data_IF_107242426968
#
_entry.id   IF_107242426968
#
_cell.length_a   1.000
_cell.length_b   1.000
_cell.length_c   1.000
_cell.angle_alpha   90.00
_cell.angle_beta   90.00
_cell.angle_gamma   90.00
#
_symmetry.space_group_name_H-M   'P 1'
#
loop_
_entity.id
_entity.type
_entity.pdbx_description
1 polymer ?
#
# COMPACT_ATOMS: atom_id res chain seq x y z
N UNK A 1 -5.47 24.50 21.81
CA UNK A 1 -3.71 25.31 21.69
C UNK A 1 -2.83 24.20 22.52
N UNK A 2 -3.12 23.98 23.69
CA UNK A 2 -1.77 23.05 24.65
C UNK A 2 -2.26 21.55 24.56
N UNK A 3 -3.63 21.48 25.35
CA UNK A 3 -3.61 20.00 24.52
C UNK A 3 -3.55 19.41 23.45
N UNK A 4 -4.29 19.46 22.47
CA UNK A 4 -3.68 19.21 21.01
C UNK A 4 -2.00 18.65 20.78
N UNK A 5 -1.36 19.58 20.94
CA UNK A 5 0.56 19.24 20.95
C UNK A 5 0.75 18.00 21.97
N UNK A 6 0.62 18.34 22.87
CA UNK A 6 0.42 16.94 24.01
C UNK A 6 0.25 15.65 23.78
N UNK A 7 -0.91 15.83 23.36
CA UNK A 7 -1.73 14.59 22.85
C UNK A 7 -0.41 13.90 21.56
N UNK A 8 -0.03 14.70 20.80
CA UNK A 8 0.70 14.52 19.31
C UNK A 8 1.79 13.95 19.93
N UNK A 9 2.51 14.80 20.89
CA UNK A 9 3.75 14.14 21.69
C UNK A 9 3.39 12.47 22.28
N UNK A 10 2.26 12.54 23.32
CA UNK A 10 1.97 11.52 23.45
C UNK A 10 1.67 10.36 22.43
N UNK A 11 1.28 10.04 21.72
CA UNK A 11 0.69 9.54 20.20
C UNK A 11 1.83 8.96 19.78
N UNK A 12 3.02 9.86 19.14
CA UNK A 12 4.14 10.15 18.22
C UNK A 12 5.34 8.99 19.44
N UNK A 13 4.98 8.91 20.57
CA UNK A 13 5.22 8.28 21.85
C UNK A 13 5.10 6.80 22.37
N UNK A 14 3.73 6.69 21.99
CA UNK A 14 2.92 5.46 21.58
C UNK A 14 3.64 4.68 20.21
N UNK A 15 3.39 5.31 19.44
CA UNK A 15 3.88 5.12 18.04
C UNK A 15 5.07 4.54 17.67
N UNK A 16 6.05 4.82 18.63
CA UNK A 16 7.54 4.89 18.32
C UNK A 16 7.59 3.55 19.38
N UNK A 17 6.83 3.28 20.69
CA UNK A 17 7.63 2.35 21.55
C UNK A 17 6.78 0.83 20.86
N UNK A 18 5.43 1.17 20.48
CA UNK A 18 4.87 -0.08 19.65
C UNK A 18 5.59 -0.64 18.77
N UNK A 19 6.63 0.10 17.40
CA UNK A 19 7.48 -0.29 16.53
C UNK A 19 8.42 -0.78 16.65
N UNK A 20 8.98 -0.34 18.03
CA UNK A 20 10.21 -1.02 19.27
C UNK A 20 9.81 -2.59 19.62
N UNK A 21 8.35 -2.53 20.07
CA UNK A 21 8.07 -3.96 20.15
C UNK A 21 7.43 -4.57 19.48
N UNK A 22 7.31 -4.53 18.01
CA UNK A 22 6.93 -4.94 17.31
C UNK A 22 7.99 -5.47 16.30
N UNK A 23 9.20 -4.69 16.63
CA UNK A 23 10.82 -5.19 16.00
C UNK A 23 11.19 -6.40 17.10
N UNK A 24 10.99 -5.43 18.21
CA UNK A 24 11.92 -6.84 19.53
C UNK A 24 11.23 -8.19 19.44
N UNK A 25 9.85 -8.61 19.15
CA UNK A 25 8.57 -9.65 19.21
C UNK A 25 9.14 -10.25 17.75
N UNK A 26 9.19 -9.51 16.45
CA UNK A 26 9.32 -9.77 15.00
C UNK A 26 11.02 -10.31 14.92
N UNK A 27 12.20 -9.87 15.91
CA UNK A 27 13.36 -10.57 15.71
C UNK A 27 13.58 -11.72 16.48
N UNK A 28 12.65 -11.95 17.44
CA UNK A 28 12.38 -13.16 18.65
C UNK A 28 11.96 -14.34 17.81
N UNK A 29 10.82 -14.07 17.36
CA UNK A 29 9.87 -14.89 16.14
C UNK A 29 11.35 -15.50 15.19
N UNK A 30 11.44 -14.28 14.17
CA UNK A 30 12.12 -15.26 13.04
C UNK A 30 12.95 -15.43 13.49
N UNK A 31 14.04 -15.29 14.81
CA UNK A 31 15.29 -16.03 15.26
C UNK A 31 15.12 -17.41 15.60
N UNK A 32 13.83 -17.84 16.42
CA UNK A 32 13.69 -19.11 16.41
C UNK A 32 12.73 -20.18 15.97
N UNK A 33 12.32 -19.08 14.54
CA UNK A 33 11.50 -20.36 13.64
C UNK A 33 11.79 -21.25 13.40
N UNK A 34 11.71 -22.51 13.27
CA UNK A 34 12.33 -23.19 11.97
C UNK A 34 12.22 -23.42 10.81
N UNK A 35 11.64 -22.61 10.42
CA UNK A 35 11.31 -21.97 8.81
C UNK A 35 10.67 -20.76 8.80
N UNK A 36 11.65 -19.93 7.91
CA UNK A 36 11.00 -18.55 7.77
C UNK A 36 10.55 -18.52 6.04
N UNK A 37 9.69 -18.03 5.74
CA UNK A 37 8.86 -17.94 4.36
C UNK A 37 8.85 -17.23 4.13
N UNK A 38 8.83 -16.29 2.68
CA UNK A 38 8.43 -14.98 2.13
C UNK A 38 8.26 -14.95 0.67
N UNK A 39 7.69 -14.03 0.11
CA UNK A 39 6.73 -14.00 -1.33
C UNK A 39 7.67 -13.86 -2.34
N UNK A 40 9.08 -13.14 -1.97
CA UNK A 40 9.32 -12.40 -2.90
C UNK A 40 11.44 -12.65 -2.92
N UNK A 41 12.02 -12.83 -3.64
CA UNK A 41 14.02 -12.47 -3.20
C UNK A 41 13.94 -11.47 -2.72
N UNK A 42 13.05 -9.99 -3.34
CA UNK A 42 14.01 -8.65 -2.56
C UNK A 42 13.48 -8.84 -1.03
N UNK A 43 12.34 -9.00 -0.61
CA UNK A 43 11.93 -9.44 1.13
C UNK A 43 12.84 -10.29 1.35
N UNK A 44 13.07 -11.51 0.91
CA UNK A 44 14.35 -12.56 1.36
C UNK A 44 15.58 -11.82 1.72
N UNK A 45 16.05 -11.26 0.87
CA UNK A 45 17.49 -10.59 0.88
C UNK A 45 17.26 -9.01 1.97
N UNK A 46 15.96 -8.88 2.45
CA UNK A 46 15.43 -8.16 3.10
C UNK A 46 15.29 -8.43 4.91
N UNK A 47 15.17 -9.60 4.28
CA UNK A 47 15.03 -10.40 6.04
C UNK A 47 16.22 -10.65 6.77
N UNK A 48 17.08 -11.33 5.32
CA UNK A 48 18.46 -11.82 5.68
C UNK A 48 19.13 -10.51 6.22
N UNK A 49 19.17 -9.46 5.90
CA UNK A 49 19.83 -8.00 6.22
C UNK A 49 19.28 -7.50 7.46
N UNK A 50 17.92 -7.77 8.10
CA UNK A 50 17.47 -7.58 9.04
C UNK A 50 18.26 -8.02 10.34
N UNK A 51 17.55 -9.18 10.52
CA UNK A 51 17.63 -10.43 10.69
C UNK A 51 18.86 -11.73 10.98
N UNK A 52 19.50 -11.52 10.13
CA UNK A 52 20.51 -12.62 10.00
C UNK A 52 19.76 -14.11 9.47
N UNK A 53 18.78 -14.53 9.03
CA UNK A 53 18.00 -15.44 9.01
C UNK A 53 17.61 -16.01 7.65
N UNK A 54 18.13 -16.74 6.86
CA UNK A 54 17.83 -17.50 5.68
C UNK A 54 16.26 -17.75 5.61
N UNK A 55 15.45 -17.39 4.58
CA UNK A 55 14.27 -17.39 4.22
C UNK A 55 14.24 -18.61 2.52
N UNK A 56 12.97 -18.95 2.67
CA UNK A 56 13.06 -19.44 1.81
C UNK A 56 11.32 -18.66 0.90
N UNK A 57 11.67 -18.88 -0.53
CA UNK A 57 10.70 -17.60 -1.25
C UNK A 57 9.62 -18.49 -1.71
N UNK A 58 8.49 -18.24 -1.41
CA UNK A 58 7.06 -18.88 -2.01
C UNK A 58 6.35 -17.89 -2.80
N UNK A 59 6.45 -17.60 -4.13
CA UNK A 59 5.64 -16.70 -4.45
C UNK A 59 3.71 -16.94 -4.26
N UNK A 60 3.09 -16.12 -4.15
CA UNK A 60 1.68 -16.51 -4.05
C UNK A 60 0.92 -16.91 -5.10
N UNK A 61 0.15 -17.86 -5.31
CA UNK A 61 -0.61 -17.51 -6.63
C UNK A 61 -1.94 -16.59 -6.46
N UNK A 62 -2.67 -16.72 -7.83
CA UNK A 62 -3.81 -15.90 -8.18
C UNK A 62 -4.81 -17.18 -8.07
N UNK A 63 -6.43 -16.69 -7.83
CA UNK A 63 -7.31 -17.47 -8.45
C UNK A 63 -7.68 -17.13 -9.53
N UNK A 64 -7.55 -18.00 -10.46
CA UNK A 64 -7.53 -18.26 -11.90
C UNK A 64 -9.64 -18.51 -12.52
N UNK A 65 -10.19 -18.65 -11.08
CA UNK A 65 -11.57 -18.38 -11.61
C UNK A 65 -11.61 -17.43 -11.92
N UNK A 66 -11.55 -16.62 -10.93
CA UNK A 66 -12.19 -15.12 -10.48
C UNK A 66 -11.45 -14.06 -11.15
N UNK A 67 -9.98 -14.65 -11.46
CA UNK A 67 -9.30 -13.39 -12.23
C UNK A 67 -8.86 -13.93 -13.64
N UNK A 68 -9.65 -14.21 -14.30
CA UNK A 68 -9.35 -14.56 -15.69
C UNK A 68 -9.81 -13.31 -16.58
N UNK A 69 -9.03 -13.43 -17.62
CA UNK A 69 -9.06 -12.34 -18.65
C UNK A 69 -9.98 -12.24 -19.67
N UNK A 70 -11.24 -11.04 -19.90
CA UNK A 70 -11.70 -11.07 -20.33
C UNK A 70 -12.11 -10.87 -22.03
N UNK A 71 -10.57 -10.69 -22.50
CA UNK A 71 -10.81 -10.37 -23.53
C UNK A 71 -11.04 -8.82 -23.95
N UNK A 72 -11.89 -8.13 -23.44
CA UNK A 72 -12.50 -6.63 -23.29
C UNK A 72 -11.47 -5.38 -23.93
N UNK A 73 -12.12 -4.56 -25.19
CA UNK A 73 -11.37 -3.49 -25.51
C UNK A 73 -10.73 -2.76 -24.68
N UNK A 74 -9.45 -2.55 -24.79
CA UNK A 74 -8.58 -2.00 -23.96
C UNK A 74 -8.81 -0.34 -23.86
N UNK A 75 -8.71 0.28 -23.60
CA UNK A 75 -8.43 1.86 -23.43
C UNK A 75 -6.64 2.35 -22.97
N UNK A 76 -6.24 3.68 -23.26
CA UNK A 76 -5.41 4.28 -22.29
C UNK A 76 -5.72 4.59 -21.29
N UNK A 77 -5.05 4.44 -19.85
CA UNK A 77 -5.39 4.95 -18.55
C UNK A 77 -4.14 4.34 -17.68
N UNK A 78 -3.87 4.47 -16.63
CA UNK A 78 -3.24 4.19 -15.69
C UNK A 78 -4.35 3.80 -14.24
N UNK A 79 -4.41 2.81 -14.00
CA UNK A 79 -5.25 2.65 -12.91
C UNK A 79 -4.21 2.06 -11.72
N UNK A 80 -4.23 2.26 -10.47
CA UNK A 80 -3.97 1.75 -9.21
C UNK A 80 -5.04 1.14 -8.22
N UNK A 81 -4.41 -0.07 -7.61
CA UNK A 81 -5.31 -0.32 -6.89
C UNK A 81 -4.76 -0.65 -5.08
N UNK A 82 -5.36 -0.27 -4.11
CA UNK A 82 -4.55 -0.29 -3.12
C UNK A 82 -5.66 0.59 -1.87
N UNK A 83 -5.22 0.34 -1.00
CA UNK A 83 -5.74 0.93 0.59
C UNK A 83 -4.92 1.86 0.36
N UNK A 84 -5.09 3.53 0.51
CA UNK A 84 -4.68 4.65 0.34
C UNK A 84 -3.88 5.21 1.85
N UNK A 85 -2.77 4.66 1.75
CA UNK A 85 -1.61 4.90 2.73
C UNK A 85 -0.35 5.41 1.98
N UNK A 86 0.36 5.62 2.87
CA UNK A 86 1.91 6.19 2.49
C UNK A 86 2.69 5.56 1.95
N UNK A 87 2.63 3.87 2.29
CA UNK A 87 3.90 3.17 1.10
C UNK A 87 2.96 2.67 -0.20
N UNK A 88 1.91 3.06 -0.45
CA UNK A 88 1.44 2.85 -1.99
C UNK A 88 1.78 4.15 -2.65
N UNK A 89 2.32 4.85 -2.41
CA UNK A 89 3.03 6.43 -3.49
C UNK A 89 1.52 6.92 -3.83
N UNK A 90 0.70 7.03 -3.65
CA UNK A 90 0.05 7.66 -4.75
C UNK A 90 0.30 8.71 -5.54
N UNK A 91 0.82 9.63 -4.49
CA UNK A 91 1.13 11.12 -4.52
C UNK A 91 2.40 10.92 -5.94
N UNK A 92 3.07 9.87 -5.67
CA UNK A 92 4.28 9.45 -6.79
C UNK A 92 3.39 9.41 -8.19
N UNK A 93 2.40 8.49 -8.41
CA UNK A 93 1.84 8.39 -9.87
C UNK A 93 1.23 9.81 -10.16
N UNK A 94 0.31 10.61 -9.00
CA UNK A 94 0.11 11.67 -9.26
C UNK A 94 0.86 12.56 -9.92
N UNK A 95 1.97 13.40 -9.41
CA UNK A 95 3.35 14.16 -10.05
C UNK A 95 3.95 13.46 -11.12
N UNK A 96 4.35 12.05 -11.07
CA UNK A 96 4.86 11.38 -12.76
C UNK A 96 3.59 11.64 -13.58
N UNK A 97 2.10 11.37 -13.75
CA UNK A 97 1.73 11.66 -14.86
C UNK A 97 1.38 13.44 -14.90
N UNK A 98 1.77 14.23 -13.78
CA UNK A 98 1.72 15.65 -14.15
C UNK A 98 2.92 16.06 -15.02
N UNK A 99 4.27 15.38 -14.89
CA UNK A 99 5.19 15.63 -15.82
C UNK A 99 4.51 15.32 -17.63
N UNK A 100 3.48 14.38 -17.72
CA UNK A 100 3.22 13.88 -18.99
C UNK A 100 2.67 15.59 -19.51
N UNK A 101 2.66 15.67 -21.12
CA UNK A 101 2.41 17.15 -21.95
C UNK A 101 0.27 16.71 -21.58
N UNK A 102 -0.13 17.73 -21.51
CA UNK A 102 -1.41 17.36 -21.19
C UNK A 102 -2.64 16.62 -22.16
N UNK A 103 -2.35 17.09 -23.45
CA UNK A 103 -2.65 16.39 -24.56
C UNK A 103 -2.34 14.82 -24.82
N UNK A 104 -1.05 14.25 -23.97
CA UNK A 104 -0.95 13.20 -24.07
C UNK A 104 -0.97 12.48 -22.69
N UNK A 105 -1.56 12.85 -21.71
CA UNK A 105 -1.63 12.25 -20.26
C UNK A 105 -2.92 11.23 -20.08
N UNK A 106 -2.71 10.42 -19.68
CA UNK A 106 -3.34 9.24 -19.64
C UNK A 106 -4.37 9.37 -18.49
N UNK A 107 -5.03 9.22 -18.09
CA UNK A 107 -6.44 9.46 -17.36
C UNK A 107 -6.09 8.76 -16.08
N UNK A 108 -5.57 8.89 -15.06
CA UNK A 108 -6.04 8.40 -13.66
C UNK A 108 -6.50 7.71 -13.17
N UNK A 109 -7.00 6.39 -12.64
CA UNK A 109 -8.40 5.57 -11.72
C UNK A 109 -7.08 5.48 -10.68
N UNK A 110 -8.14 5.35 -9.26
CA UNK A 110 -7.47 5.30 -8.26
C UNK A 110 -8.83 4.20 -7.72
N UNK A 111 -8.69 3.02 -7.50
CA UNK A 111 -9.44 2.18 -6.50
C UNK A 111 -9.03 1.75 -5.30
N UNK A 112 -9.60 2.30 -4.26
CA UNK A 112 -9.34 1.95 -2.62
C UNK A 112 -10.41 1.53 -1.82
N UNK A 113 -10.08 0.57 -0.88
CA UNK A 113 -11.31 0.09 -0.19
C UNK A 113 -10.77 0.71 1.08
N UNK A 114 -9.61 0.99 1.68
CA UNK A 114 -9.10 1.44 2.77
C UNK A 114 -8.75 2.59 2.83
N UNK A 115 -8.39 4.24 3.98
CA UNK A 115 -8.24 5.04 3.31
C UNK A 115 -7.08 5.57 4.81
N UNK A 116 -6.04 5.95 5.07
CA UNK A 116 -5.73 7.00 5.47
C UNK A 116 -5.99 8.19 5.46
N UNK A 117 -6.61 9.14 6.38
CA UNK A 117 -7.15 10.44 6.10
C UNK A 117 -6.18 11.30 5.77
N UNK A 118 -5.02 11.32 6.25
CA UNK A 118 -4.12 12.30 5.86
C UNK A 118 -3.51 12.11 4.59
N UNK A 119 -3.14 10.81 4.16
CA UNK A 119 -2.97 10.66 2.73
C UNK A 119 -3.98 10.96 1.64
N UNK A 120 -5.32 10.50 2.26
CA UNK A 120 -6.19 10.74 1.47
C UNK A 120 -6.39 12.29 0.96
N UNK A 121 -6.26 13.11 2.11
CA UNK A 121 -6.13 14.90 2.12
C UNK A 121 -5.42 15.45 1.15
N UNK A 122 -4.15 14.81 1.00
CA UNK A 122 -2.89 14.98 0.99
C UNK A 122 -3.17 15.14 -0.69
N UNK A 123 -3.77 13.69 -1.21
CA UNK A 123 -4.25 13.52 -2.67
C UNK A 123 -5.17 14.06 -3.20
N UNK A 124 -6.12 15.12 -2.28
CA UNK A 124 -7.45 15.27 -3.06
C UNK A 124 -6.94 16.76 -3.41
N UNK A 125 -6.36 17.04 -2.82
CA UNK A 125 -5.48 18.93 -2.50
C UNK A 125 -4.58 18.72 -4.09
N UNK A 126 -3.81 17.98 -4.78
CA UNK A 126 -2.86 17.63 -5.43
C UNK A 126 -3.59 18.21 -6.80
N UNK A 127 -2.81 18.85 -7.77
CA UNK A 127 -3.66 19.73 -8.46
C UNK A 127 -4.23 18.55 -9.55
N UNK A 128 -5.59 18.52 -9.87
CA UNK A 128 -6.31 17.91 -10.23
C UNK A 128 -6.79 18.39 -11.90
N UNK A 129 -5.54 18.09 -13.00
CA UNK A 129 -6.03 18.02 -14.46
C UNK A 129 -5.64 16.53 -14.53
N UNK A 130 -6.83 16.09 -14.72
CA UNK A 130 -7.53 14.58 -15.68
C UNK A 130 -6.94 12.99 -14.43
N UNK A 131 -7.48 13.35 -13.24
CA UNK A 131 -7.54 12.41 -12.55
C UNK A 131 -8.62 12.26 -11.45
N UNK A 132 -9.05 10.82 -11.95
CA UNK A 132 -10.60 10.39 -11.39
C UNK A 132 -10.56 9.45 -10.12
N UNK A 133 -10.63 9.69 -9.02
CA UNK A 133 -10.30 8.78 -7.60
C UNK A 133 -11.63 7.85 -7.63
N UNK A 134 -11.84 6.67 -8.00
CA UNK A 134 -12.97 5.73 -7.96
C UNK A 134 -13.00 5.32 -6.60
N UNK A 135 -14.17 5.30 -5.32
CA UNK A 135 -14.09 5.09 -4.42
C UNK A 135 -14.54 3.55 -4.54
N UNK A 136 -14.51 2.33 -3.90
CA UNK A 136 -14.99 1.45 -4.07
C UNK A 136 -16.26 1.48 -2.98
N UNK A 137 -17.54 2.35 -3.29
CA UNK A 137 -18.23 2.51 -2.18
C UNK A 137 -19.10 1.07 -1.61
N UNK A 138 -19.28 0.00 -2.30
CA UNK A 138 -19.93 -0.93 -2.41
C UNK A 138 -19.44 -1.90 -3.47
N UNK A 139 -18.57 -2.80 -3.07
CA UNK A 139 -18.18 -4.11 -3.56
C UNK A 139 -19.18 -4.85 -2.48
N UNK A 140 -20.49 -4.84 -2.29
CA UNK A 140 -20.76 -5.58 -1.63
C UNK A 140 -20.92 -7.45 -2.49
N UNK A 141 -19.66 -7.47 -2.19
CA UNK A 141 -19.54 -8.96 -2.49
C UNK A 141 -19.63 -9.53 -1.17
N UNK A 142 -20.99 -10.35 -1.07
CA UNK A 142 -21.30 -11.38 0.47
C UNK A 142 -20.06 -12.05 -0.14
N UNK A 143 -18.83 -11.61 0.56
CA UNK A 143 -17.71 -13.01 0.84
C UNK A 143 -17.53 -13.74 1.99
N UNK A 144 -18.22 -14.80 2.43
CA UNK A 144 -17.38 -15.53 3.42
C UNK A 144 -16.30 -15.82 3.18
N UNK A 145 -15.17 -15.58 4.28
CA UNK A 145 -13.66 -16.44 3.84
C UNK A 145 -14.12 -17.34 4.73
#
# INVERSE_FOLDING_TARGET
GLSESIKKIFRFFCITADNLITAHISKINVQHASLVLTNSYYTREYIYKVYGVPAKVIYPGVDLSRFKNLNLKRKPYVMSVGGIEENKGFADIVHALARIPADKRPPLTIVAGRKQPRIYNELVHLPKKNILIFRLSKISATMNW
#
